data_IF_406880530704
#
_entry.id   IF_406880530704
#
_cell.length_a   1.000
_cell.length_b   1.000
_cell.length_c   1.000
_cell.angle_alpha   90.00
_cell.angle_beta   90.00
_cell.angle_gamma   90.00
#
_symmetry.space_group_name_H-M   'P 1'
#
loop_
_entity.id
_entity.type
_entity.pdbx_description
1 polymer ?
#
# COMPACT_ATOMS: atom_id res chain seq x y z
N UNK A 1 7.67 -19.18 -7.27
CA UNK A 1 8.55 -18.95 -6.41
C UNK A 1 8.40 -18.80 -5.06
N UNK A 2 9.41 -19.56 -4.28
CA UNK A 2 8.51 -20.01 -2.80
C UNK A 2 9.02 -18.96 -1.97
N UNK A 3 8.14 -18.18 -1.65
CA UNK A 3 8.47 -16.91 -0.69
C UNK A 3 8.40 -17.18 0.61
N UNK A 4 8.06 -18.22 0.96
CA UNK A 4 7.95 -18.61 2.56
C UNK A 4 9.55 -18.79 3.27
N UNK A 5 10.30 -18.98 2.50
CA UNK A 5 11.62 -19.65 2.66
C UNK A 5 12.75 -17.90 2.80
N UNK A 6 12.44 -17.44 1.91
CA UNK A 6 13.17 -15.74 2.61
C UNK A 6 12.07 -14.77 3.36
N UNK A 7 11.16 -15.23 3.33
CA UNK A 7 10.56 -14.72 4.70
C UNK A 7 11.13 -15.03 5.87
N UNK A 8 11.56 -16.47 6.02
CA UNK A 8 11.75 -17.10 6.82
C UNK A 8 13.32 -16.97 7.25
N UNK A 9 14.19 -16.70 5.76
CA UNK A 9 15.68 -16.01 6.35
C UNK A 9 15.75 -14.57 7.32
N UNK A 10 14.58 -13.82 6.64
CA UNK A 10 14.19 -12.40 7.19
C UNK A 10 13.61 -12.93 9.39
N UNK A 11 13.13 -13.20 9.10
CA UNK A 11 12.42 -13.85 10.47
C UNK A 11 13.73 -14.11 11.39
N UNK A 12 14.64 -15.11 11.11
CA UNK A 12 15.55 -15.71 11.59
C UNK A 12 16.63 -14.18 11.82
N UNK A 13 16.98 -13.40 11.25
CA UNK A 13 17.54 -12.09 11.28
C UNK A 13 17.49 -11.21 12.86
N UNK A 14 16.06 -11.38 13.54
CA UNK A 14 15.02 -10.35 14.23
C UNK A 14 14.54 -11.13 15.26
N UNK A 15 14.50 -12.65 15.29
CA UNK A 15 14.28 -13.94 16.23
C UNK A 15 15.30 -13.76 17.01
N UNK A 16 14.87 -14.02 18.47
CA UNK A 16 15.73 -14.66 18.86
C UNK A 16 15.39 -15.99 19.57
N UNK A 17 16.32 -16.78 19.91
CA UNK A 17 16.53 -18.45 20.61
C UNK A 17 15.23 -19.13 20.26
N UNK A 18 14.21 -18.60 21.34
CA UNK A 18 12.90 -19.28 21.71
C UNK A 18 11.71 -18.89 20.80
N UNK A 19 12.28 -17.59 19.83
CA UNK A 19 11.25 -17.72 18.69
C UNK A 19 11.71 -18.18 17.51
N UNK A 20 12.71 -18.48 17.75
CA UNK A 20 12.97 -19.28 16.48
C UNK A 20 12.85 -20.69 16.47
N UNK A 21 12.94 -21.11 17.74
CA UNK A 21 12.74 -23.00 17.86
C UNK A 21 10.88 -22.34 17.82
N UNK A 22 10.17 -22.05 18.19
CA UNK A 22 8.37 -22.04 18.09
C UNK A 22 8.54 -21.70 16.57
N UNK A 23 9.00 -21.02 15.81
CA UNK A 23 8.64 -20.83 14.29
C UNK A 23 9.02 -22.09 13.39
N UNK A 24 9.96 -22.54 13.95
CA UNK A 24 10.80 -24.00 13.51
C UNK A 24 10.06 -25.21 14.37
N UNK A 25 9.68 -25.50 15.15
CA UNK A 25 8.52 -26.09 15.60
C UNK A 25 6.68 -26.43 14.44
N UNK A 26 6.44 -25.26 14.16
CA UNK A 26 5.34 -25.02 13.21
C UNK A 26 5.76 -24.70 12.27
N UNK A 27 6.69 -24.98 11.22
CA UNK A 27 6.40 -24.38 9.90
C UNK A 27 6.15 -26.18 9.59
N UNK A 28 6.32 -26.99 9.71
CA UNK A 28 5.89 -28.77 10.01
C UNK A 28 4.42 -28.92 9.82
N UNK A 29 3.73 -27.83 10.24
CA UNK A 29 2.45 -28.24 10.42
C UNK A 29 1.20 -28.43 9.15
N UNK A 30 0.54 -29.08 9.36
CA UNK A 30 -1.03 -29.07 8.22
C UNK A 30 -1.48 -27.49 8.16
N UNK A 31 -2.18 -27.46 7.36
CA UNK A 31 -3.01 -26.16 7.23
C UNK A 31 -4.12 -25.89 8.41
N UNK A 32 -4.21 -26.60 9.53
CA UNK A 32 -5.09 -26.44 10.55
C UNK A 32 -4.04 -25.89 11.32
N UNK A 33 -2.81 -26.80 11.63
CA UNK A 33 -2.26 -26.28 12.65
C UNK A 33 -1.25 -25.21 12.82
N UNK A 34 -1.16 -24.59 11.14
CA UNK A 34 -0.46 -23.67 10.91
C UNK A 34 -1.79 -22.15 11.34
N UNK A 35 -3.01 -22.26 10.69
CA UNK A 35 -3.90 -21.78 11.49
C UNK A 35 -3.87 -21.27 12.98
N UNK A 36 -3.98 -22.55 13.99
CA UNK A 36 -3.51 -22.11 15.01
C UNK A 36 -2.47 -21.41 15.69
N UNK A 37 -1.95 -22.00 14.81
CA UNK A 37 -0.13 -21.22 15.14
C UNK A 37 -0.25 -19.48 14.65
N UNK A 38 -0.80 -19.58 13.31
CA UNK A 38 -1.54 -17.88 13.36
C UNK A 38 -1.95 -16.78 14.34
N UNK A 39 -2.73 -17.76 14.88
CA UNK A 39 -3.56 -16.97 15.90
C UNK A 39 -2.48 -17.02 17.25
N UNK A 40 -2.19 -18.01 17.90
CA UNK A 40 -1.02 -18.05 18.75
C UNK A 40 -0.40 -16.87 18.64
N UNK A 41 0.17 -16.49 17.40
CA UNK A 41 1.52 -15.82 17.24
C UNK A 41 1.89 -14.73 18.18
N UNK A 42 1.10 -14.18 18.49
CA UNK A 42 1.50 -12.79 19.77
C UNK A 42 1.96 -13.27 20.90
N UNK A 43 1.72 -14.67 21.12
CA UNK A 43 1.52 -15.11 22.75
C UNK A 43 3.39 -15.63 22.37
N UNK A 44 3.63 -15.93 21.37
CA UNK A 44 4.98 -16.59 21.81
C UNK A 44 6.31 -15.48 20.62
N UNK A 45 6.19 -14.83 19.80
CA UNK A 45 6.68 -13.59 19.09
C UNK A 45 6.66 -12.35 19.62
N UNK A 46 7.65 -11.72 19.59
CA UNK A 46 7.75 -10.30 20.19
C UNK A 46 7.23 -9.29 19.05
N UNK A 47 7.02 -7.61 19.60
CA UNK A 47 6.66 -6.96 18.27
C UNK A 47 7.88 -5.97 17.83
N UNK A 48 9.24 -6.70 18.40
CA UNK A 48 10.39 -6.36 17.32
C UNK A 48 10.28 -5.88 15.83
N UNK A 49 10.95 -4.56 16.09
CA UNK A 49 10.72 -3.35 14.55
C UNK A 49 11.71 -4.37 13.79
N UNK A 50 11.16 -4.62 12.64
CA UNK A 50 11.78 -4.99 11.11
C UNK A 50 12.76 -4.09 11.11
N UNK A 51 13.67 -4.06 10.63
CA UNK A 51 14.08 -2.09 10.19
C UNK A 51 15.34 -3.05 9.11
N UNK A 52 15.96 -1.88 8.04
CA UNK A 52 16.35 -2.49 7.20
C UNK A 52 16.11 -3.91 6.10
N UNK A 53 14.68 -3.95 5.83
CA UNK A 53 14.56 -5.26 5.37
C UNK A 53 14.93 -5.31 4.11
N UNK A 54 14.93 -6.70 3.68
CA UNK A 54 15.42 -6.55 2.05
C UNK A 54 14.00 -7.03 1.37
N UNK A 55 13.82 -6.07 0.12
CA UNK A 55 12.65 -6.13 -0.48
C UNK A 55 12.70 -7.26 -1.31
N UNK A 56 11.62 -8.53 -1.07
CA UNK A 56 11.71 -9.87 -2.19
C UNK A 56 10.89 -9.62 -3.20
N UNK A 57 9.88 -9.07 -3.07
CA UNK A 57 9.07 -8.45 -4.32
C UNK A 57 9.37 -7.25 -4.57
N UNK A 58 9.13 -6.70 -5.94
CA UNK A 58 9.30 -4.93 -6.29
C UNK A 58 8.06 -4.44 -5.58
N UNK A 59 7.67 -3.44 -4.63
CA UNK A 59 7.12 -2.21 -4.37
C UNK A 59 6.30 -3.15 -3.19
N UNK A 60 6.69 -4.68 -2.28
CA UNK A 60 6.75 -5.14 -1.36
C UNK A 60 7.95 -4.57 -0.14
N UNK A 61 7.29 -3.76 0.78
CA UNK A 61 8.32 -3.53 2.39
C UNK A 61 8.17 -3.83 3.20
N UNK A 62 8.74 -4.36 3.82
CA UNK A 62 8.50 -4.51 5.42
C UNK A 62 9.06 -3.57 6.48
N UNK A 63 9.37 -2.32 6.19
CA UNK A 63 10.20 -1.53 6.96
C UNK A 63 9.16 -1.33 7.92
N UNK A 64 8.78 -0.67 8.69
CA UNK A 64 7.53 -0.49 9.50
C UNK A 64 6.62 -1.95 10.32
N UNK A 65 7.29 -3.07 9.53
CA UNK A 65 6.42 -4.15 10.64
C UNK A 65 7.02 -4.44 11.48
N UNK A 66 6.24 -5.30 12.58
CA UNK A 66 6.48 -6.13 13.52
C UNK A 66 6.76 -7.49 13.58
N UNK A 67 7.87 -8.26 14.11
CA UNK A 67 8.12 -9.57 13.93
C UNK A 67 6.92 -10.34 14.22
N UNK A 68 6.34 -9.85 14.90
CA UNK A 68 4.84 -11.10 15.04
C UNK A 68 4.21 -10.86 13.55
N UNK A 69 4.05 -9.83 12.89
CA UNK A 69 3.27 -9.50 11.75
C UNK A 69 3.88 -10.35 10.30
N UNK A 70 5.32 -10.17 10.67
CA UNK A 70 6.04 -11.11 9.62
C UNK A 70 6.11 -12.49 9.78
N UNK A 71 5.94 -13.33 11.02
CA UNK A 71 5.82 -14.73 11.53
C UNK A 71 4.54 -14.52 10.83
N UNK A 72 3.36 -14.00 10.95
CA UNK A 72 2.07 -14.22 10.43
C UNK A 72 2.21 -14.29 8.95
N UNK A 73 2.71 -13.42 8.39
CA UNK A 73 2.88 -13.22 7.00
C UNK A 73 3.36 -14.46 6.81
N UNK A 74 4.66 -15.67 7.19
CA UNK A 74 5.45 -16.48 6.82
C UNK A 74 4.59 -17.70 6.87
N UNK A 75 3.69 -17.46 8.04
CA UNK A 75 2.23 -18.67 8.48
C UNK A 75 1.48 -18.98 7.47
N UNK A 76 0.78 -17.58 6.70
CA UNK A 76 -0.30 -17.43 5.51
C UNK A 76 0.50 -17.99 4.63
N UNK A 77 2.04 -18.09 4.29
CA UNK A 77 2.70 -18.49 2.87
C UNK A 77 2.77 -19.54 3.14
N UNK A 78 2.95 -20.06 4.38
CA UNK A 78 2.77 -21.79 4.17
C UNK A 78 1.43 -22.72 3.98
N UNK A 79 0.58 -22.33 4.53
CA UNK A 79 -1.08 -22.34 3.98
C UNK A 79 -1.24 -22.30 2.80
N UNK A 80 -0.58 -21.36 2.48
CA UNK A 80 -0.97 -20.90 0.49
C UNK A 80 -0.16 -22.62 0.06
N UNK A 81 0.90 -22.71 0.37
CA UNK A 81 2.13 -23.60 -0.71
C UNK A 81 1.39 -24.80 -0.31
N UNK A 82 0.65 -24.87 0.82
CA UNK A 82 0.01 -26.07 1.11
C UNK A 82 -1.31 -26.42 0.28
N UNK A 83 -1.58 -25.71 -0.33
CA UNK A 83 -3.05 -25.39 -0.91
C UNK A 83 -4.19 -25.24 -0.23
N UNK A 84 -4.15 -24.75 0.68
CA UNK A 84 -4.80 -23.96 1.94
C UNK A 84 -5.55 -23.02 1.69
N UNK A 85 -6.20 -22.79 0.72
CA UNK A 85 -7.45 -21.68 0.35
C UNK A 85 -8.39 -21.66 1.34
N UNK A 86 -9.33 -22.42 1.57
CA UNK A 86 -10.23 -22.80 2.36
C UNK A 86 -10.19 -22.33 3.79
N UNK A 87 -8.85 -23.14 4.54
CA UNK A 87 -8.40 -22.61 5.46
C UNK A 87 -8.06 -20.82 5.56
N UNK A 88 -7.38 -20.52 4.45
CA UNK A 88 -7.14 -18.81 4.49
C UNK A 88 -8.09 -17.94 4.55
N UNK A 89 -9.54 -18.42 3.65
CA UNK A 89 -10.79 -17.82 3.56
C UNK A 89 -11.66 -18.09 5.27
N UNK A 90 -11.51 -19.05 5.82
CA UNK A 90 -11.88 -19.31 7.32
C UNK A 90 -11.32 -18.42 8.03
N UNK A 91 -9.63 -18.11 8.00
CA UNK A 91 -9.10 -16.98 8.68
C UNK A 91 -9.36 -15.89 8.26
N UNK A 92 -9.65 -15.01 6.88
CA UNK A 92 -10.43 -13.69 6.88
C UNK A 92 -11.68 -14.08 7.49
N UNK A 93 -12.60 -14.74 7.39
CA UNK A 93 -14.10 -14.52 7.97
C UNK A 93 -13.77 -14.83 9.63
N UNK A 94 -12.74 -14.58 10.50
CA UNK A 94 -12.90 -14.77 11.59
C UNK A 94 -11.81 -13.46 12.00
N UNK A 95 -10.80 -13.34 11.35
CA UNK A 95 -9.84 -11.94 11.79
C UNK A 95 -10.15 -10.95 12.66
N UNK A 96 -9.36 -10.57 13.75
CA UNK A 96 -9.28 -10.05 14.82
C UNK A 96 -8.45 -8.78 13.36
N UNK A 97 -8.41 -7.32 13.98
CA UNK A 97 -7.82 -6.04 13.09
C UNK A 97 -6.44 -6.75 12.77
N UNK A 98 -5.20 -7.04 13.45
CA UNK A 98 -3.77 -7.54 13.51
C UNK A 98 -4.01 -8.79 12.15
N UNK A 99 -4.57 -9.45 12.37
CA UNK A 99 -4.73 -10.53 11.88
C UNK A 99 -5.16 -10.63 10.49
N UNK A 100 -6.17 -9.62 10.05
CA UNK A 100 -6.55 -9.35 9.08
C UNK A 100 -5.85 -8.39 8.36
N UNK A 101 -4.81 -7.03 9.07
CA UNK A 101 -3.42 -6.47 8.10
C UNK A 101 -2.52 -7.35 8.07
N UNK A 102 -2.31 -8.41 8.61
CA UNK A 102 -1.34 -9.67 8.51
C UNK A 102 -2.31 -10.42 7.11
N UNK A 103 -3.08 -10.85 7.32
CA UNK A 103 -3.77 -11.28 5.63
C UNK A 103 -3.63 -10.73 4.35
N UNK A 104 -3.83 -9.32 4.24
CA UNK A 104 -4.16 -8.22 3.45
C UNK A 104 -2.53 -7.94 3.07
N UNK A 105 -1.57 -8.01 3.63
CA UNK A 105 -0.07 -7.38 3.84
C UNK A 105 0.58 -9.25 2.75
N UNK A 106 0.12 -10.41 2.97
CA UNK A 106 0.42 -11.11 2.37
C UNK A 106 0.15 -11.68 1.11
N UNK A 107 -0.66 -11.08 0.45
CA UNK A 107 -1.42 -11.10 -0.92
C UNK A 107 -0.45 -11.35 -1.85
N UNK A 108 0.48 -10.57 -2.09
CA UNK A 108 1.53 -10.17 -2.94
C UNK A 108 2.13 -11.72 -3.07
N UNK A 109 2.45 -12.61 -2.05
CA UNK A 109 3.01 -13.71 -1.78
C UNK A 109 1.88 -15.35 -2.02
N UNK A 110 1.37 -15.18 -2.00
CA UNK A 110 0.45 -16.60 -2.50
C UNK A 110 0.17 -16.75 -3.59
N UNK A 111 0.15 -18.12 -3.42
CA UNK A 111 0.63 -18.96 -4.70
C UNK A 111 -0.63 -18.80 -5.67
N UNK A 112 -1.78 -18.52 -5.41
CA UNK A 112 -3.19 -18.03 -6.10
C UNK A 112 -3.52 -16.96 -5.53
N UNK A 113 -2.61 -15.70 -5.91
CA UNK A 113 -3.30 -14.47 -5.72
C UNK A 113 -4.36 -13.74 -5.73
N UNK A 114 -5.10 -14.10 -7.60
CA UNK A 114 -6.34 -14.06 -7.98
C UNK A 114 -6.95 -13.72 -6.58
N UNK A 115 -7.55 -15.31 -6.30
CA UNK A 115 -8.76 -16.26 -5.96
C UNK A 115 -9.09 -15.32 -4.36
N UNK A 116 -7.95 -14.61 -3.91
CA UNK A 116 -8.49 -13.27 -2.83
C UNK A 116 -8.49 -12.05 -3.59
N UNK A 117 -9.20 -11.80 -4.64
CA UNK A 117 -9.47 -10.36 -5.22
C UNK A 117 -10.78 -9.62 -4.82
N UNK A 118 -11.94 -10.43 -3.88
CA UNK A 118 -12.88 -9.74 -3.45
C UNK A 118 -12.08 -9.41 -2.22
N UNK A 119 -11.45 -10.03 -0.75
CA UNK A 119 -11.05 -9.68 0.00
C UNK A 119 -10.25 -8.62 0.15
N UNK A 120 -9.27 -8.34 -1.37
CA UNK A 120 -8.96 -6.98 -1.26
C UNK A 120 -9.72 -6.06 -1.39
N UNK A 121 -11.11 -6.00 -2.32
CA UNK A 121 -11.52 -5.27 -2.35
C UNK A 121 -12.23 -4.60 -1.24
N UNK A 122 -13.02 -5.56 -0.79
CA UNK A 122 -13.33 -5.37 0.18
C UNK A 122 -12.60 -4.48 1.86
N UNK A 123 -11.02 -4.89 2.01
CA UNK A 123 -10.36 -4.32 2.52
C UNK A 123 -10.28 -2.83 2.12
N UNK A 124 -10.26 -3.02 0.91
CA UNK A 124 -10.39 -0.82 0.23
C UNK A 124 -11.56 -0.04 0.93
N UNK A 125 -12.74 -0.88 0.90
CA UNK A 125 -13.91 -0.27 1.24
C UNK A 125 -13.87 -0.48 2.86
N UNK A 126 -13.26 -0.79 3.59
CA UNK A 126 -13.15 -0.79 5.13
C UNK A 126 -13.11 0.63 5.56
N UNK A 127 -13.75 1.07 6.63
CA UNK A 127 -13.49 1.63 7.61
C UNK A 127 -12.25 1.50 8.46
N UNK A 128 -11.76 0.31 8.62
CA UNK A 128 -10.39 0.27 9.41
C UNK A 128 -8.85 0.48 8.77
N UNK A 129 -8.69 2.00 9.64
CA UNK A 129 -7.42 2.35 8.59
C UNK A 129 -5.98 1.39 8.44
N UNK A 130 -5.88 0.66 9.53
CA UNK A 130 -4.96 -0.18 9.58
C UNK A 130 -5.07 -1.63 8.40
N UNK A 131 -6.48 -1.92 8.27
CA UNK A 131 -6.40 -3.04 7.61
C UNK A 131 -6.05 -1.97 5.74
N UNK A 132 -6.92 -1.42 5.76
CA UNK A 132 -7.03 -0.52 4.17
C UNK A 132 -5.15 -0.34 4.06
N UNK A 133 -4.87 0.20 5.19
CA UNK A 133 -2.95 0.86 4.84
C UNK A 133 -2.18 -0.01 4.36
N UNK A 134 -2.54 -1.81 5.25
CA UNK A 134 -1.88 -3.35 4.65
C UNK A 134 -2.04 -3.31 3.77
N UNK A 135 -2.99 -3.09 2.71
CA UNK A 135 -3.83 -3.18 1.28
C UNK A 135 -3.10 -2.49 0.42
N UNK A 136 -3.00 -0.79 0.84
CA UNK A 136 -2.84 0.30 -0.12
C UNK A 136 -1.36 0.29 -0.32
N UNK A 137 -0.34 0.35 0.69
CA UNK A 137 0.77 0.54 1.05
C UNK A 137 1.80 -0.19 1.26
N UNK A 138 2.93 0.40 0.11
CA UNK A 138 3.91 -0.80 -0.09
C UNK A 138 3.70 -2.45 -0.31
N UNK A 139 2.56 -2.12 -1.44
CA UNK A 139 1.67 -3.66 -1.60
C UNK A 139 1.67 -3.52 -2.80
N UNK A 140 2.32 -4.38 -3.82
CA UNK A 140 2.21 -4.30 -5.25
C UNK A 140 0.88 -5.46 -5.91
N UNK A 141 0.03 -5.83 -4.64
CA UNK A 141 -1.11 -6.43 -4.76
C UNK A 141 -2.50 -5.55 -5.51
N UNK A 142 -2.50 -4.59 -5.57
CA UNK A 142 -3.56 -3.77 -6.41
C UNK A 142 -3.24 -3.65 -7.39
N UNK A 143 -1.84 -2.66 -7.81
CA UNK A 143 -1.38 -2.39 -9.13
C UNK A 143 -1.11 -3.71 -9.95
N UNK A 144 -1.60 -5.06 -9.47
CA UNK A 144 -1.16 -6.28 -10.16
C UNK A 144 -2.75 -6.50 -10.26
N UNK A 145 -3.18 -6.68 -9.80
CA UNK A 145 -4.84 -7.24 -10.09
C UNK A 145 -6.40 -6.53 -9.94
N UNK A 146 -5.77 -5.13 -9.12
CA UNK A 146 -7.05 -4.66 -9.42
C UNK A 146 -7.60 -4.41 -10.93
N UNK A 147 -8.89 -4.35 -11.05
CA UNK A 147 -9.55 -3.37 -12.00
C UNK A 147 -9.04 -2.19 -12.16
N UNK A 148 -9.12 -0.97 -13.61
CA UNK A 148 -9.17 0.26 -13.36
C UNK A 148 -10.15 0.98 -12.17
N UNK A 149 -11.73 0.58 -12.00
CA UNK A 149 -12.35 1.11 -11.58
C UNK A 149 -11.86 0.80 -9.68
N UNK A 150 -11.51 -0.39 -9.15
CA UNK A 150 -10.86 -0.83 -8.18
C UNK A 150 -9.88 0.03 -7.77
N UNK A 151 -9.09 0.27 -8.45
CA UNK A 151 -7.64 0.81 -8.70
C UNK A 151 -8.26 2.37 -8.28
N UNK A 152 -8.51 2.79 -8.89
CA UNK A 152 -9.13 4.73 -9.17
C UNK A 152 -9.66 4.60 -7.02
N UNK A 153 -10.93 3.80 -7.20
CA UNK A 153 -11.65 4.08 -5.60
C UNK A 153 -10.49 4.21 -4.56
N UNK A 154 -9.33 2.64 -4.75
CA UNK A 154 -8.46 2.83 -3.23
C UNK A 154 -7.47 4.15 -3.71
N UNK A 155 -7.19 4.84 -4.69
CA UNK A 155 -5.88 5.79 -4.85
C UNK A 155 -7.19 7.49 -4.14
N UNK A 156 -8.39 7.58 -5.13
CA UNK A 156 -9.16 8.71 -4.52
C UNK A 156 -9.52 8.38 -2.98
N UNK A 157 -9.53 7.47 -2.47
CA UNK A 157 -10.02 7.25 -0.53
C UNK A 157 -8.63 7.73 0.22
N UNK A 158 -7.41 7.31 -1.06
CA UNK A 158 -5.90 7.49 0.08
C UNK A 158 -5.97 9.22 -0.16
N UNK A 159 -6.55 9.90 -1.34
CA UNK A 159 -6.33 11.38 -1.22
C UNK A 159 -7.66 12.08 -0.53
N UNK A 160 -9.01 11.57 -0.86
CA UNK A 160 -9.70 12.29 0.19
C UNK A 160 -9.71 11.91 1.66
N UNK A 161 -8.72 11.20 2.18
CA UNK A 161 -8.08 10.80 3.62
C UNK A 161 -7.13 11.55 3.99
N UNK A 162 -6.27 12.18 3.29
CA UNK A 162 -5.41 13.24 3.43
C UNK A 162 -4.16 11.80 3.89
N UNK A 163 -4.01 10.83 2.87
CA UNK A 163 -2.96 9.64 3.15
C UNK A 163 -2.15 9.56 1.85
N UNK A 164 -0.75 9.18 2.36
CA UNK A 164 1.09 9.26 1.60
C UNK A 164 0.72 8.48 0.56
N UNK A 165 -0.01 9.18 -0.36
CA UNK A 165 -0.23 8.49 -2.09
C UNK A 165 1.41 8.00 -2.30
N UNK A 166 2.06 8.45 -2.12
CA UNK A 166 3.46 8.03 -2.33
C UNK A 166 4.41 6.87 -1.97
N UNK A 167 3.47 6.39 -0.91
CA UNK A 167 4.04 4.94 -0.69
C UNK A 167 2.71 3.90 -1.46
N UNK A 168 1.90 4.35 -2.50
CA UNK A 168 1.39 3.35 -3.27
C UNK A 168 2.06 2.85 -4.29
N UNK A 169 2.60 1.51 -4.69
CA UNK A 169 3.11 0.65 -5.47
C UNK A 169 2.68 1.07 -6.75
N UNK A 170 3.16 1.70 -7.86
CA UNK A 170 2.87 1.50 -9.15
C UNK A 170 1.73 2.83 -9.61
N UNK A 171 1.59 4.07 -8.78
CA UNK A 171 0.91 5.00 -8.42
C UNK A 171 0.55 6.01 -10.13
N UNK A 172 1.99 6.44 -10.30
CA UNK A 172 1.93 7.11 -11.65
C UNK A 172 1.90 6.18 -13.17
N UNK A 173 2.55 4.60 -13.05
CA UNK A 173 2.60 3.60 -13.65
C UNK A 173 0.58 3.18 -14.06
N UNK A 174 0.12 3.63 -13.10
CA UNK A 174 -1.09 3.12 -12.91
C UNK A 174 -2.42 4.11 -13.11
N UNK A 175 -1.67 5.49 -13.46
CA UNK A 175 -2.71 6.53 -13.50
C UNK A 175 -3.32 6.59 -14.82
N UNK A 176 -4.66 7.27 -15.08
CA UNK A 176 -5.44 7.10 -16.29
C UNK A 176 -6.39 8.40 -16.08
N UNK A 177 -6.70 8.07 -17.52
CA UNK A 177 -7.76 9.23 -18.14
C UNK A 177 -8.52 9.82 -16.99
N UNK A 178 -9.69 8.64 -16.56
CA UNK A 178 -11.05 8.27 -15.52
C UNK A 178 -10.08 9.13 -14.45
N UNK A 179 -9.06 8.65 -13.53
CA UNK A 179 -8.41 9.56 -12.46
C UNK A 179 -8.55 10.23 -12.61
N UNK A 180 -7.36 11.20 -13.53
CA UNK A 180 -6.81 12.32 -14.02
C UNK A 180 -8.25 13.79 -14.01
N UNK A 181 -9.18 12.88 -14.93
CA UNK A 181 -10.45 14.08 -15.05
C UNK A 181 -11.53 14.15 -13.54
N UNK A 182 -11.24 13.43 -12.93
CA UNK A 182 -11.71 13.05 -11.37
C UNK A 182 -11.26 13.73 -10.30
N UNK A 183 -9.70 13.96 -10.34
CA UNK A 183 -8.88 15.02 -9.75
C UNK A 183 -8.83 16.61 -9.80
N UNK A 184 -9.56 16.69 -11.06
CA UNK A 184 -9.70 18.18 -11.86
C UNK A 184 -10.73 18.59 -10.83
N UNK A 185 -11.79 17.66 -10.82
CA UNK A 185 -13.43 18.11 -10.59
C UNK A 185 -13.28 17.88 -9.00
N UNK A 186 -12.46 17.18 -8.04
CA UNK A 186 -11.96 17.46 -7.26
C UNK A 186 -11.34 18.80 -6.23
N UNK A 187 -10.53 19.06 -7.76
CA UNK A 187 -9.42 20.43 -7.47
C UNK A 187 -10.45 21.51 -7.10
N UNK A 188 -11.27 21.50 -8.33
CA UNK A 188 -12.63 22.24 -8.87
C UNK A 188 -13.38 22.82 -7.28
N UNK A 189 -14.19 21.19 -6.64
CA UNK A 189 -14.83 21.33 -5.73
C UNK A 189 -13.88 22.20 -4.32
N UNK A 190 -12.68 21.59 -4.55
CA UNK A 190 -12.01 22.15 -3.24
C UNK A 190 -11.69 23.51 -3.51
N UNK A 191 -11.30 24.13 -4.66
CA UNK A 191 -10.78 25.72 -4.42
C UNK A 191 -12.43 26.57 -4.16
N UNK A 192 -13.24 25.81 -4.83
CA UNK A 192 -14.93 26.62 -4.74
C UNK A 192 -15.24 26.83 -3.04
N UNK A 193 -14.35 25.78 -2.17
CA UNK A 193 -14.91 25.68 -0.75
C UNK A 193 -13.67 26.56 -0.30
N UNK A 194 -12.81 27.54 -0.86
CA UNK A 194 -11.87 28.03 -0.11
C UNK A 194 -10.39 27.01 0.36
N UNK A 195 -10.45 25.81 -0.07
CA UNK A 195 -9.76 24.60 0.31
C UNK A 195 -8.86 24.12 -0.21
N UNK A 196 -7.33 23.80 0.11
CA UNK A 196 -6.42 23.49 -0.59
C UNK A 196 -6.40 21.68 -1.47
N UNK A 197 -5.64 21.55 -2.73
CA UNK A 197 -5.57 20.69 -3.08
C UNK A 197 -4.47 19.78 -2.33
N UNK A 198 -4.25 18.74 -1.93
CA UNK A 198 -2.83 18.10 -1.69
C UNK A 198 -1.94 17.98 -2.85
N UNK A 199 -1.20 18.95 -2.90
CA UNK A 199 -0.25 19.19 -4.28
C UNK A 199 0.48 17.83 -4.60
N UNK A 200 0.53 16.71 -4.13
CA UNK A 200 1.08 15.29 -5.07
C UNK A 200 0.40 15.11 -5.74
N UNK A 201 -1.33 15.22 -5.56
CA UNK A 201 -2.33 14.55 -6.81
C UNK A 201 -1.63 14.88 -8.40
N UNK A 202 -1.03 16.48 -8.46
CA UNK A 202 -0.74 16.70 -9.59
C UNK A 202 0.28 15.48 -10.34
N UNK A 203 0.71 14.83 -9.74
CA UNK A 203 2.22 13.77 -9.94
C UNK A 203 1.53 12.59 -11.16
N UNK A 204 -0.04 12.65 -10.81
CA UNK A 204 -0.73 11.88 -11.81
C UNK A 204 -1.93 11.79 -13.01
N UNK A 205 -1.48 13.22 -13.49
CA UNK A 205 -1.86 14.41 -14.48
C UNK A 205 -1.14 14.11 -15.91
N UNK A 206 0.30 14.07 -15.86
CA UNK A 206 1.23 14.94 -16.97
C UNK A 206 0.55 13.65 -17.91
N UNK A 207 0.30 12.58 -18.47
CA UNK A 207 -0.02 11.94 -18.97
C UNK A 207 -1.53 11.98 -19.76
N UNK A 208 -2.01 12.85 -19.26
CA UNK A 208 -3.74 13.54 -19.43
C UNK A 208 -4.43 15.07 -19.92
N UNK A 209 -3.27 15.31 -20.13
CA UNK A 209 -3.89 16.72 -20.27
C UNK A 209 -4.93 16.56 -20.96
N UNK A 210 -5.79 17.48 -20.76
CA UNK A 210 -6.83 18.22 -21.16
C UNK A 210 -6.92 19.70 -21.04
N UNK A 211 -7.86 20.34 -21.77
CA UNK A 211 -8.25 22.34 -21.82
C UNK A 211 -8.34 22.13 -20.03
N UNK A 212 -8.70 21.13 -19.36
CA UNK A 212 -9.73 21.68 -17.98
C UNK A 212 -8.37 21.45 -17.24
N UNK A 213 -7.16 20.45 -17.27
CA UNK A 213 -5.92 20.42 -16.03
C UNK A 213 -5.39 21.15 -17.11
N UNK A 214 -4.98 21.59 -17.99
CA UNK A 214 -3.98 22.99 -18.50
C UNK A 214 -4.51 23.81 -17.70
N UNK A 215 -6.10 24.22 -17.82
CA UNK A 215 -6.31 25.63 -16.62
C UNK A 215 -6.15 25.44 -15.75
N UNK A 216 -6.52 24.28 -14.63
CA UNK A 216 -5.71 23.69 -13.63
C UNK A 216 -4.22 24.20 -13.39
N UNK A 217 -3.40 23.48 -14.14
CA UNK A 217 -2.00 23.84 -14.19
C UNK A 217 -1.65 25.22 -13.79
N UNK A 218 -2.11 25.53 -14.74
CA UNK A 218 -1.68 27.39 -14.92
C UNK A 218 -2.41 28.10 -13.54
N UNK A 219 -2.98 27.72 -12.68
CA UNK A 219 -3.70 28.51 -11.63
C UNK A 219 -2.65 27.95 -10.68
N UNK A 220 -2.34 27.04 -10.27
CA UNK A 220 -1.04 26.33 -9.66
C UNK A 220 0.21 27.37 -9.75
N UNK A 221 0.58 27.58 -11.07
CA UNK A 221 1.85 28.16 -11.29
C UNK A 221 1.59 29.71 -10.70
N UNK A 222 0.15 30.04 -10.62
CA UNK A 222 0.05 31.20 -10.29
C UNK A 222 -0.72 31.36 -8.71
N UNK A 223 -0.07 30.24 -7.74
CA UNK A 223 -0.72 30.19 -6.22
C UNK A 223 0.51 30.99 -5.55
N UNK A 224 -0.23 31.48 -4.12
CA UNK A 224 0.61 31.89 -3.11
C UNK A 224 1.56 30.21 -2.81
N UNK A 225 1.18 29.55 -3.06
CA UNK A 225 1.83 28.42 -2.19
C UNK A 225 3.23 27.86 -2.74
N UNK A 226 3.70 28.08 -2.52
CA UNK A 226 5.52 27.45 -3.34
C UNK A 226 4.77 26.24 -3.88
N UNK A 227 4.40 24.61 -2.92
CA UNK A 227 4.48 23.81 -3.51
C UNK A 227 3.45 23.71 -4.48
N UNK A 228 2.49 24.16 -4.02
CA UNK A 228 1.26 24.55 -5.89
C UNK A 228 2.21 24.88 -6.84
N UNK A 229 3.30 25.86 -6.94
CA UNK A 229 3.82 25.94 -8.04
C UNK A 229 4.98 25.06 -8.12
N UNK A 230 5.91 24.26 -7.72
CA UNK A 230 6.25 22.90 -7.27
C UNK A 230 5.96 21.94 -8.34
N UNK A 231 4.75 21.54 -7.71
CA UNK A 231 3.61 21.08 -8.48
C UNK A 231 3.37 21.01 -9.64
N UNK A 232 3.34 22.27 -10.19
CA UNK A 232 2.86 22.55 -11.67
C UNK A 232 4.18 22.93 -12.49
N UNK A 233 5.23 23.17 -12.13
CA UNK A 233 6.70 23.37 -12.85
C UNK A 233 6.79 21.62 -12.58
N UNK A 234 6.95 20.56 -12.22
CA UNK A 234 6.49 19.14 -11.82
C UNK A 234 6.33 18.46 -13.32
N UNK A 235 5.11 19.02 -13.08
CA UNK A 235 3.81 19.12 -13.93
C UNK A 235 4.58 19.03 -15.52
N UNK A 236 4.87 20.16 -15.79
CA UNK A 236 5.46 20.93 -17.11
C UNK A 236 6.53 19.70 -17.54
N UNK A 237 7.51 19.97 -16.57
CA UNK A 237 8.56 19.39 -16.57
C UNK A 237 8.42 17.75 -17.09
N UNK A 238 7.56 17.09 -16.43
CA UNK A 238 7.17 15.55 -16.89
C UNK A 238 6.75 15.48 -18.13
N UNK A 239 5.74 16.41 -18.61
CA UNK A 239 5.13 16.34 -19.99
C UNK A 239 6.75 16.70 -21.27
N UNK A 240 7.22 17.58 -20.83
CA UNK A 240 8.54 17.71 -21.86
C UNK A 240 9.32 16.76 -21.80
N UNK A 241 9.62 16.60 -20.45
CA UNK A 241 10.88 15.08 -20.48
C UNK A 241 10.01 14.11 -19.11
N UNK A 242 9.55 13.08 -19.82
CA UNK A 242 8.92 11.78 -19.10
C UNK A 242 9.99 10.85 -18.41
N UNK A 243 9.45 10.96 -17.12
CA UNK A 243 10.70 9.77 -16.13
C UNK A 243 11.73 11.53 -15.08
N UNK A 244 11.55 12.69 -15.30
CA UNK A 244 12.47 12.99 -14.96
C UNK A 244 12.28 13.71 -13.60
N UNK A 245 11.05 13.30 -13.19
CA UNK A 245 10.56 14.35 -12.01
C UNK A 245 10.38 13.06 -10.74
N UNK A 246 10.65 12.15 -11.14
CA UNK A 246 10.49 11.12 -10.05
C UNK A 246 11.15 11.30 -8.87
N UNK A 247 12.06 11.91 -8.94
CA UNK A 247 13.16 12.01 -7.10
C UNK A 247 12.47 13.48 -7.16
N UNK A 248 12.04 14.51 -7.63
CA UNK A 248 11.87 15.62 -7.35
C UNK A 248 10.64 15.74 -6.30
N UNK A 249 9.63 14.76 -7.02
CA UNK A 249 8.13 14.70 -5.66
C UNK A 249 8.19 14.44 -4.71
N UNK A 250 9.32 13.65 -4.16
CA UNK A 250 9.66 13.44 -3.05
C UNK A 250 9.92 14.90 -1.77
N UNK A 251 10.15 15.88 -2.39
CA UNK A 251 9.99 17.16 -1.81
C UNK A 251 8.26 17.41 -1.34
N UNK A 252 7.58 17.09 -2.09
CA UNK A 252 6.45 17.23 -2.27
C UNK A 252 5.18 16.13 -0.84
N UNK A 253 6.25 15.09 -0.72
CA UNK A 253 6.26 13.99 -0.03
C UNK A 253 5.86 14.05 1.85
N UNK A 254 6.83 15.03 2.13
CA UNK A 254 6.42 15.70 3.26
C UNK A 254 5.12 16.25 3.83
N UNK A 255 4.61 15.93 5.07
CA UNK A 255 3.73 16.59 5.32
C UNK A 255 3.57 18.08 5.19
N UNK A 256 2.53 18.99 4.60
CA UNK A 256 2.40 20.36 4.74
C UNK A 256 2.29 20.83 6.05
N UNK A 257 3.12 21.97 6.38
CA UNK A 257 3.34 22.28 7.42
C UNK A 257 1.81 22.98 7.96
N UNK A 258 1.27 22.67 8.95
CA UNK A 258 -0.21 23.31 9.46
C UNK A 258 -0.15 24.46 9.96
N UNK A 259 0.13 25.22 8.99
CA UNK A 259 -0.36 27.06 8.44
C UNK A 259 -1.59 27.32 10.08
N UNK A 260 -1.30 27.62 11.10
CA UNK A 260 -2.30 27.78 12.12
C UNK A 260 -2.68 29.17 11.19
N UNK A 261 -3.88 29.12 10.74
CA UNK A 261 -4.54 30.79 10.75
C UNK A 261 -5.00 31.39 11.32
#
# INVERSE_FOLDING_TARGET
>A
MIYSSVILEEILRFANPSETVWVASKSKGNTKELALAFVMTPRFISKTQIINSKNIIDGWSWQDYTLDKLVRIYIICLISELDGADQLNLLFDTAEINEAVALHAALPALKNPTQFLLRATDAVRSNMGSVFESIAFENPYPSLYFSELAWNQMVLKCIFNDKAIHRIYGLENRANQALADTLSDFAHERWAAGRRVPSQVWRLVPKFMNENLQSDIKKLEQSDNPRDILAAQLVIKEIDQPGSTKEQWKELELPEPIYQV
#
